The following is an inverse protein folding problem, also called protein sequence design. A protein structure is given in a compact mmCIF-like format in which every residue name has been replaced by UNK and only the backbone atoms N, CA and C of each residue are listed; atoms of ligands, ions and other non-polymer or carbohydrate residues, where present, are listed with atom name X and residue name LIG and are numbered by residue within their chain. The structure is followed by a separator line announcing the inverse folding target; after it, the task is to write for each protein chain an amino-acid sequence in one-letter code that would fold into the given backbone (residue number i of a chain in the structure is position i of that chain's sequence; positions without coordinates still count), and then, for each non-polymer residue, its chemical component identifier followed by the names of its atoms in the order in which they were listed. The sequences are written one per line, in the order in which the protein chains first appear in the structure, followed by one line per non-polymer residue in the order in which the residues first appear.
data_IF_813510791154
#
_entry.id   IF_813510791154
#
_cell.length_a   1.000
_cell.length_b   1.000
_cell.length_c   1.000
_cell.angle_alpha   90.00
_cell.angle_beta   90.00
_cell.angle_gamma   90.00
#
_symmetry.space_group_name_H-M   'P 1'
#
loop_
_entity.id
_entity.type
_entity.pdbx_description
1 polymer ?
#
# COMPACT_ATOMS: atom_id res chain seq x y z
N UNK A 1 40.69 -35.73 56.85
CA UNK A 1 39.59 -36.63 55.40
C UNK A 1 38.43 -36.95 56.74
N UNK A 2 37.16 -36.30 56.60
CA UNK A 2 36.23 -35.82 57.20
C UNK A 2 35.15 -36.53 56.35
N UNK A 3 34.86 -37.64 56.01
CA UNK A 3 33.82 -38.10 55.06
C UNK A 3 32.76 -38.53 55.62
N UNK A 4 31.55 -37.11 55.66
CA UNK A 4 30.32 -37.00 55.90
C UNK A 4 29.46 -37.47 55.12
N UNK A 5 29.11 -38.92 55.97
CA UNK A 5 28.35 -39.66 55.33
C UNK A 5 26.55 -39.43 54.71
N UNK A 6 26.90 -38.94 53.67
CA UNK A 6 25.56 -38.88 52.74
C UNK A 6 24.02 -39.12 53.26
N UNK A 7 24.26 -40.78 53.54
CA UNK A 7 23.76 -41.67 53.55
C UNK A 7 22.65 -40.78 55.56
N UNK A 8 23.72 -41.01 56.17
CA UNK A 8 23.29 -40.52 57.51
C UNK A 8 22.34 -38.95 57.71
N UNK A 9 22.62 -37.77 56.82
CA UNK A 9 21.94 -36.67 56.30
C UNK A 9 20.50 -37.00 55.68
N UNK A 10 20.66 -38.08 54.80
CA UNK A 10 19.49 -38.59 54.26
C UNK A 10 18.91 -38.34 54.99
N UNK A 11 18.67 -39.76 55.76
CA UNK A 11 17.79 -40.33 56.77
C UNK A 11 17.48 -38.79 57.90
N UNK A 12 17.76 -38.31 57.94
CA UNK A 12 17.68 -36.73 58.82
C UNK A 12 16.65 -36.00 57.86
N UNK A 13 17.02 -35.76 56.93
CA UNK A 13 16.05 -35.11 56.09
C UNK A 13 14.94 -35.71 55.88
N UNK A 14 14.72 -37.33 55.77
CA UNK A 14 13.82 -38.06 55.13
C UNK A 14 12.66 -37.66 56.69
N UNK A 15 13.22 -38.07 57.82
CA UNK A 15 12.75 -37.72 59.48
C UNK A 15 11.85 -36.76 59.31
N UNK A 16 12.57 -35.72 59.19
CA UNK A 16 12.13 -34.44 59.58
C UNK A 16 10.73 -34.25 58.25
N UNK A 17 10.85 -34.62 57.21
CA UNK A 17 9.78 -34.06 56.49
C UNK A 17 8.69 -34.99 56.94
N UNK A 18 8.66 -36.27 57.61
CA UNK A 18 7.99 -37.07 58.04
C UNK A 18 7.27 -36.72 59.12
N UNK A 19 7.81 -36.08 60.01
CA UNK A 19 7.48 -35.58 61.09
C UNK A 19 6.74 -34.82 61.44
N UNK A 20 6.83 -33.36 60.77
CA UNK A 20 6.63 -31.87 60.02
C UNK A 20 4.93 -32.46 59.20
N UNK A 21 4.92 -33.31 58.74
CA UNK A 21 3.96 -34.01 58.11
C UNK A 21 2.66 -34.15 58.89
N UNK A 22 3.19 -35.04 59.81
CA UNK A 22 2.05 -36.23 60.76
C UNK A 22 1.64 -35.19 61.82
N UNK A 23 1.97 -33.43 62.17
CA UNK A 23 1.42 -32.83 63.44
C UNK A 23 0.46 -31.57 62.40
N UNK A 24 0.25 -31.66 61.36
CA UNK A 24 -0.99 -30.76 60.87
C UNK A 24 -1.37 -31.13 59.46
N UNK A 25 -2.43 -32.08 60.44
CA UNK A 25 -3.81 -33.05 60.09
C UNK A 25 -4.59 -32.91 61.14
N UNK A 26 -5.51 -32.13 60.31
CA UNK A 26 -6.74 -31.98 60.07
C UNK A 26 -7.46 -30.30 60.44
N UNK A 27 -7.10 -29.23 60.86
CA UNK A 27 -8.11 -27.92 60.90
C UNK A 27 -7.68 -26.58 59.96
N UNK A 28 -6.43 -26.86 58.73
CA UNK A 28 -6.33 -25.75 58.26
C UNK A 28 -6.28 -25.99 56.56
N UNK A 29 -6.19 -26.84 56.09
CA UNK A 29 -5.96 -27.22 55.05
C UNK A 29 -7.06 -27.45 53.71
N UNK A 30 -8.36 -26.88 54.50
CA UNK A 30 -9.87 -26.61 53.95
C UNK A 30 -9.72 -25.33 53.51
N UNK A 31 -9.63 -24.44 54.27
CA UNK A 31 -9.52 -23.15 54.21
C UNK A 31 -8.65 -22.33 52.96
N UNK A 32 -7.62 -22.62 53.41
CA UNK A 32 -6.17 -22.49 52.29
C UNK A 32 -6.68 -23.07 50.43
N UNK A 33 -7.51 -24.44 50.56
CA UNK A 33 -7.78 -25.14 49.20
C UNK A 33 -9.15 -23.84 48.74
N UNK A 34 -10.19 -23.52 49.73
CA UNK A 34 -11.36 -22.95 49.09
C UNK A 34 -10.75 -21.66 49.09
N UNK A 35 -10.07 -20.95 49.96
CA UNK A 35 -8.97 -19.39 49.40
C UNK A 35 -8.71 -19.57 47.96
N UNK A 36 -7.98 -20.29 47.55
CA UNK A 36 -6.91 -20.89 46.35
C UNK A 36 -8.26 -20.85 45.18
N UNK A 37 -9.23 -21.78 45.43
CA UNK A 37 -10.67 -21.66 44.59
C UNK A 37 -11.52 -20.14 44.29
N UNK A 38 -10.98 -19.34 45.48
CA UNK A 38 -11.83 -18.31 44.74
C UNK A 38 -10.98 -16.99 44.47
N UNK A 39 -9.45 -17.27 44.14
CA UNK A 39 -9.09 -16.54 44.02
C UNK A 39 -8.74 -16.93 42.82
N UNK A 40 -8.78 -17.82 41.83
CA UNK A 40 -8.67 -18.79 40.72
C UNK A 40 -10.00 -18.17 39.53
N UNK A 41 -11.03 -18.37 40.73
CA UNK A 41 -12.48 -18.07 39.88
C UNK A 41 -12.44 -16.75 39.79
N UNK A 42 -11.85 -15.92 40.66
CA UNK A 42 -11.62 -14.46 40.34
C UNK A 42 -11.30 -14.22 39.12
N UNK A 43 -9.58 -14.59 38.99
CA UNK A 43 -8.75 -14.52 38.21
C UNK A 43 -9.66 -14.70 36.39
N UNK A 44 -10.13 -16.12 36.39
CA UNK A 44 -10.76 -16.48 35.48
C UNK A 44 -11.81 -15.80 34.92
N UNK A 45 -13.03 -14.87 35.85
CA UNK A 45 -13.67 -13.80 35.86
C UNK A 45 -13.43 -12.54 34.86
N UNK A 46 -12.23 -11.80 35.80
CA UNK A 46 -11.17 -11.18 35.02
C UNK A 46 -10.79 -11.58 33.59
N UNK A 47 -9.91 -12.32 33.40
CA UNK A 47 -9.60 -13.03 31.95
C UNK A 47 -10.93 -13.02 31.15
N UNK A 48 -12.16 -14.05 31.27
CA UNK A 48 -12.83 -13.36 30.54
C UNK A 48 -13.73 -12.12 29.69
N UNK A 49 -13.72 -11.07 30.59
CA UNK A 49 -13.80 -10.26 30.65
C UNK A 49 -12.89 -9.34 29.83
N UNK A 50 -11.64 -9.57 29.74
CA UNK A 50 -10.52 -9.23 28.80
C UNK A 50 -10.61 -9.80 27.63
N UNK A 51 -11.07 -10.91 27.47
CA UNK A 51 -10.96 -11.64 26.05
C UNK A 51 -12.17 -10.84 25.52
N UNK A 52 -14.04 -10.90 26.29
CA UNK A 52 -14.65 -10.31 25.44
C UNK A 52 -14.44 -8.93 25.45
N UNK A 53 -13.92 -8.00 25.84
CA UNK A 53 -13.30 -6.53 25.38
C UNK A 53 -12.17 -7.15 24.37
N UNK A 54 -11.58 -7.49 24.20
CA UNK A 54 -10.46 -7.64 22.80
C UNK A 54 -11.61 -8.01 21.87
N UNK A 55 -12.18 -9.12 21.83
CA UNK A 55 -12.92 -9.36 20.78
C UNK A 55 -14.23 -8.30 20.43
N UNK A 56 -14.50 -7.77 20.95
CA UNK A 56 -15.48 -6.64 20.67
C UNK A 56 -14.48 -5.63 19.28
N UNK A 57 -13.36 -5.38 20.02
CA UNK A 57 -12.70 -4.55 19.65
C UNK A 57 -11.88 -4.91 18.33
N UNK A 58 -11.26 -6.05 18.11
CA UNK A 58 -11.31 -6.71 16.92
C UNK A 58 -11.83 -6.91 15.78
N UNK A 59 -13.06 -6.96 16.44
CA UNK A 59 -14.33 -7.08 15.57
C UNK A 59 -14.89 -5.60 15.03
N UNK A 60 -14.84 -4.42 15.86
CA UNK A 60 -14.54 -3.26 15.66
C UNK A 60 -13.77 -2.68 14.66
N UNK A 61 -12.36 -2.88 14.82
CA UNK A 61 -11.34 -2.68 14.18
C UNK A 61 -11.11 -3.43 12.67
N UNK A 62 -11.92 -4.76 12.74
CA UNK A 62 -12.09 -5.27 11.31
C UNK A 62 -12.57 -4.72 10.04
N UNK A 63 -13.97 -4.26 11.13
CA UNK A 63 -15.21 -3.23 10.47
C UNK A 63 -14.67 -2.08 9.75
N UNK A 64 -14.00 -1.26 10.30
CA UNK A 64 -13.68 0.30 10.03
C UNK A 64 -12.18 -0.31 9.16
N UNK A 65 -11.76 -1.34 9.23
CA UNK A 65 -10.65 -1.22 8.46
C UNK A 65 -10.87 -1.98 6.78
N UNK A 66 -12.63 -2.49 6.93
CA UNK A 66 -13.01 -3.13 5.71
C UNK A 66 -13.95 -2.03 5.09
N UNK A 67 -14.11 -0.58 5.90
CA UNK A 67 -14.51 0.32 5.41
C UNK A 67 -13.45 1.16 5.00
N UNK A 68 -12.71 1.55 5.72
CA UNK A 68 -11.13 2.21 4.91
C UNK A 68 -10.59 1.75 3.76
N UNK A 69 -10.88 0.50 3.47
CA UNK A 69 -10.03 -0.09 2.28
C UNK A 69 -11.23 0.15 1.00
N UNK A 70 -12.36 -0.03 0.73
CA UNK A 70 -13.48 0.26 0.53
C UNK A 70 -13.21 1.64 -0.33
N UNK A 71 -13.21 2.87 0.51
CA UNK A 71 -13.17 4.13 0.29
C UNK A 71 -11.90 4.86 -0.28
N UNK A 72 -10.90 3.47 -0.22
CA UNK A 72 -9.64 3.83 -0.51
C UNK A 72 -9.67 3.69 -2.18
N UNK A 73 -10.49 2.76 -2.07
CA UNK A 73 -10.30 1.72 -3.57
C UNK A 73 -11.56 3.09 -4.58
N UNK A 74 -12.48 3.43 -3.65
CA UNK A 74 -13.16 4.45 -4.39
C UNK A 74 -12.53 5.61 -4.44
N UNK A 75 -11.68 6.12 -4.03
CA UNK A 75 -11.02 7.21 -4.16
C UNK A 75 -10.08 7.10 -4.79
N UNK A 76 -9.16 6.09 -5.50
CA UNK A 76 -8.29 5.89 -6.06
C UNK A 76 -8.70 5.80 -7.75
N UNK A 77 -10.13 4.83 -7.70
CA UNK A 77 -11.23 4.59 -8.65
C UNK A 77 -11.29 6.45 -9.52
N UNK A 78 -11.95 7.36 -8.49
CA UNK A 78 -12.28 8.70 -8.96
C UNK A 78 -11.47 9.26 -9.42
N UNK A 79 -9.80 9.08 -8.99
CA UNK A 79 -8.77 9.87 -9.27
C UNK A 79 -8.40 9.16 -10.57
N UNK A 80 -8.46 8.13 -10.79
CA UNK A 80 -7.90 7.44 -12.07
C UNK A 80 -8.88 7.92 -13.20
N UNK A 81 -10.44 8.15 -12.92
CA UNK A 81 -11.23 8.30 -13.64
C UNK A 81 -11.16 10.03 -14.06
N UNK A 82 -10.56 10.96 -13.14
CA UNK A 82 -10.40 12.27 -13.66
C UNK A 82 -9.41 12.45 -14.11
N UNK A 83 -7.75 11.83 -14.00
CA UNK A 83 -6.62 12.02 -14.73
C UNK A 83 -6.84 11.18 -16.45
N UNK A 84 -7.63 10.30 -16.36
CA UNK A 84 -8.62 9.63 -18.02
C UNK A 84 -9.06 11.00 -18.53
N UNK A 85 -9.76 11.60 -17.90
CA UNK A 85 -10.30 13.10 -18.28
C UNK A 85 -9.70 13.96 -18.98
N UNK A 86 -9.12 14.32 -17.85
CA UNK A 86 -7.43 15.34 -18.21
C UNK A 86 -6.86 15.10 -19.78
N UNK A 87 -6.67 13.65 -19.54
CA UNK A 87 -5.75 13.20 -20.78
C UNK A 87 -6.21 13.12 -21.89
N UNK A 88 -7.75 13.05 -21.81
CA UNK A 88 -8.61 13.19 -23.17
C UNK A 88 -9.02 14.52 -23.61
N UNK A 89 -8.65 15.72 -22.19
CA UNK A 89 -9.02 16.68 -23.00
C UNK A 89 -7.80 17.48 -24.08
N UNK A 90 -6.78 17.23 -23.42
CA UNK A 90 -5.12 17.17 -24.19
C UNK A 90 -5.06 16.24 -25.39
N UNK A 91 -5.62 15.00 -25.38
CA UNK A 91 -5.16 14.33 -27.21
C UNK A 91 -6.15 15.08 -27.84
N UNK A 92 -7.35 15.47 -27.43
CA UNK A 92 -8.46 16.84 -28.10
C UNK A 92 -7.67 17.98 -28.08
N UNK A 93 -6.94 18.80 -27.61
CA UNK A 93 -5.79 19.70 -28.07
C UNK A 93 -4.92 19.00 -28.79
N UNK A 94 -4.47 18.48 -29.14
CA UNK A 94 -3.58 17.70 -29.54
C UNK A 94 -3.55 17.83 -31.03
N UNK A 95 -4.91 17.12 -31.41
CA UNK A 95 -5.81 16.74 -32.48
C UNK A 95 -6.55 18.24 -33.45
N UNK A 96 -6.74 19.27 -32.08
CA UNK A 96 -6.50 20.67 -32.77
C UNK A 96 -5.22 20.86 -33.45
N UNK A 97 -4.35 21.10 -32.56
CA UNK A 97 -3.16 21.60 -32.71
C UNK A 97 -2.51 21.07 -34.27
N UNK A 98 -2.90 19.53 -34.53
CA UNK A 98 -2.48 19.26 -36.04
C UNK A 98 -3.17 19.94 -37.45
N UNK A 99 -4.75 20.09 -36.83
CA UNK A 99 -5.58 20.64 -38.17
C UNK A 99 -4.94 22.40 -38.15
N UNK A 100 -4.70 22.95 -37.07
CA UNK A 100 -4.66 24.39 -37.07
C UNK A 100 -3.47 24.75 -38.02
N UNK A 101 -2.31 23.92 -37.85
CA UNK A 101 -1.34 24.18 -39.08
C UNK A 101 -1.44 24.40 -40.45
N UNK A 102 -2.99 23.89 -41.44
CA UNK A 102 -3.05 24.16 -42.67
C UNK A 102 -4.14 25.21 -43.23
N UNK A 103 -5.23 25.72 -41.86
CA UNK A 103 -6.39 26.19 -42.32
C UNK A 103 -6.53 27.45 -41.55
N UNK A 104 -5.45 28.02 -40.95
CA UNK A 104 -5.45 29.09 -40.58
C UNK A 104 -4.97 30.34 -40.65
N UNK A 105 -4.90 31.92 -40.13
CA UNK A 105 -4.09 32.98 -40.08
C UNK A 105 -3.26 32.80 -39.17
N UNK A 106 -2.13 33.78 -39.21
CA UNK A 106 -0.93 33.38 -38.74
C UNK A 106 -1.41 34.18 -36.94
N UNK A 107 -2.23 35.57 -37.28
CA UNK A 107 -2.71 35.81 -35.82
C UNK A 107 -3.37 35.05 -34.70
N UNK A 108 -4.30 33.75 -35.83
CA UNK A 108 -5.02 33.13 -34.73
C UNK A 108 -4.14 31.58 -34.37
N UNK A 109 -2.98 31.61 -35.03
CA UNK A 109 -2.05 30.94 -34.94
C UNK A 109 -0.87 31.25 -33.53
N UNK A 110 -0.87 31.91 -33.69
CA UNK A 110 -0.19 32.76 -32.92
C UNK A 110 -1.27 32.20 -31.13
N UNK A 111 -2.27 32.97 -30.98
CA UNK A 111 -3.45 32.82 -30.05
C UNK A 111 -3.00 31.23 -29.56
N UNK A 112 -3.42 30.33 -30.46
CA UNK A 112 -3.49 29.18 -29.88
C UNK A 112 -1.68 28.77 -29.58
N UNK A 113 -0.84 28.90 -29.60
CA UNK A 113 0.72 28.82 -29.38
C UNK A 113 0.62 29.56 -27.94
N UNK A 114 0.02 30.75 -27.63
CA UNK A 114 0.11 30.72 -26.13
C UNK A 114 -0.99 29.96 -25.45
N UNK A 115 -2.06 29.53 -26.06
CA UNK A 115 -2.48 28.75 -24.87
C UNK A 115 -1.69 27.08 -24.64
N UNK A 116 -1.16 26.51 -25.95
CA UNK A 116 -0.72 25.87 -25.35
C UNK A 116 0.62 25.82 -24.32
N UNK A 117 1.55 26.98 -24.69
CA UNK A 117 2.40 27.55 -23.76
C UNK A 117 1.98 27.62 -22.46
N UNK A 118 0.83 28.24 -21.90
CA UNK A 118 0.35 28.29 -20.91
C UNK A 118 -0.47 26.68 -20.17
N UNK A 119 -0.79 25.93 -20.91
CA UNK A 119 -1.56 24.40 -20.95
C UNK A 119 0.37 23.57 -20.15
N UNK A 120 1.54 23.97 -20.80
CA UNK A 120 3.09 23.62 -20.75
C UNK A 120 3.39 24.29 -19.51
N UNK A 121 2.67 24.78 -19.08
CA UNK A 121 3.27 25.79 -17.99
C UNK A 121 2.74 25.34 -16.41
N UNK A 122 1.27 24.88 -16.83
CA UNK A 122 0.55 24.03 -16.22
C UNK A 122 1.09 22.85 -15.64
N UNK A 123 1.60 21.89 -16.96
CA UNK A 123 2.28 20.62 -16.72
C UNK A 123 3.40 20.28 -16.01
N UNK A 124 4.00 21.67 -16.16
CA UNK A 124 5.01 21.87 -15.74
C UNK A 124 5.22 22.15 -14.02
N UNK A 125 4.13 23.21 -13.88
CA UNK A 125 4.18 23.41 -11.88
C UNK A 125 3.98 22.13 -11.44
N UNK A 126 2.94 20.77 -12.06
CA UNK A 126 3.11 20.04 -11.23
C UNK A 126 3.53 18.74 -11.48
N UNK A 127 4.86 19.09 -11.78
CA UNK A 127 5.81 18.33 -12.22
C UNK A 127 5.46 17.26 -13.12
N UNK A 128 4.69 17.39 -14.38
CA UNK A 128 4.23 16.81 -15.78
C UNK A 128 4.98 16.70 -16.65
N UNK A 129 5.70 15.87 -17.28
CA UNK A 129 5.95 15.85 -18.41
C UNK A 129 5.81 15.15 -20.03
N UNK A 130 5.83 15.44 -21.07
CA UNK A 130 5.56 15.00 -22.16
C UNK A 130 6.66 13.82 -22.55
N UNK A 131 6.40 13.23 -22.84
CA UNK A 131 6.99 11.58 -23.16
C UNK A 131 7.30 11.28 -24.80
N UNK A 132 6.36 11.99 -25.79
CA UNK A 132 6.59 11.90 -27.11
C UNK A 132 6.43 13.31 -27.94
N UNK A 133 8.08 13.36 -28.69
CA UNK A 133 7.87 14.13 -29.89
C UNK A 133 8.37 13.71 -30.83
N UNK A 134 7.13 14.22 -32.37
CA UNK A 134 7.71 13.37 -33.64
C UNK A 134 8.84 14.22 -34.24
N UNK A 135 9.62 13.09 -34.20
CA UNK A 135 11.06 13.04 -35.13
C UNK A 135 12.24 12.46 -33.87
N UNK A 136 11.97 12.07 -32.77
CA UNK A 136 12.37 11.74 -31.72
C UNK A 136 12.44 9.67 -31.86
N UNK A 137 13.50 9.20 -31.21
CA UNK A 137 13.66 7.91 -30.87
C UNK A 137 12.66 7.36 -30.69
N UNK A 138 12.42 5.99 -30.78
CA UNK A 138 10.93 5.45 -30.48
C UNK A 138 11.75 4.51 -28.99
N UNK A 139 10.60 4.36 -27.78
CA UNK A 139 11.06 3.59 -26.39
C UNK A 139 10.08 3.28 -25.89
N UNK A 140 10.64 1.84 -25.76
CA UNK A 140 9.53 0.92 -25.04
C UNK A 140 8.86 1.36 -23.58
N UNK A 141 9.46 2.35 -23.01
CA UNK A 141 9.48 2.42 -21.84
C UNK A 141 8.29 3.37 -21.56
N UNK A 142 8.35 4.26 -22.74
CA UNK A 142 7.38 5.20 -23.14
C UNK A 142 6.38 5.48 -24.12
N UNK A 143 6.94 4.32 -25.01
CA UNK A 143 5.46 4.35 -26.27
C UNK A 143 5.18 3.02 -26.50
N UNK A 144 4.06 3.11 -27.12
CA UNK A 144 3.41 2.06 -27.51
C UNK A 144 3.01 2.15 -29.32
N UNK A 145 4.05 1.39 -29.86
CA UNK A 145 3.62 1.75 -31.49
C UNK A 145 1.84 0.79 -31.83
N UNK A 146 1.35 1.54 -32.75
CA UNK A 146 0.08 1.43 -32.87
C UNK A 146 0.25 1.09 -34.52
N UNK A 147 0.85 0.97 -35.08
CA UNK A 147 1.33 0.24 -36.63
C UNK A 147 2.01 -0.53 -36.54
N UNK A 148 1.51 -2.11 -37.33
CA UNK A 148 2.19 -3.00 -38.02
C UNK A 148 3.38 -2.53 -38.94
N UNK A 149 4.86 -2.87 -38.21
CA UNK A 149 5.71 -2.61 -39.23
C UNK A 149 6.34 -3.76 -39.45
N UNK A 150 6.43 -4.27 -40.65
CA UNK A 150 6.99 -5.17 -41.17
C UNK A 150 7.93 -5.54 -41.75
N UNK A 151 9.20 -4.12 -40.97
CA UNK A 151 10.98 -4.37 -41.74
C UNK A 151 11.32 -4.00 -40.51
N UNK A 152 12.37 -5.02 -39.49
CA UNK A 152 13.19 -5.01 -38.88
C UNK A 152 14.01 -3.93 -39.24
N UNK A 153 13.69 -2.67 -38.22
CA UNK A 153 14.82 -1.53 -38.51
C UNK A 153 15.94 -1.63 -37.19
N UNK A 154 16.99 -0.99 -36.53
CA UNK A 154 17.75 -0.85 -35.65
C UNK A 154 17.20 0.24 -34.93
N UNK A 155 17.01 0.84 -35.69
CA UNK A 155 16.13 2.55 -34.76
C UNK A 155 14.81 2.76 -35.62
N UNK A 156 13.69 3.51 -34.51
CA UNK A 156 12.41 3.67 -34.97
C UNK A 156 12.30 4.68 -34.32
N UNK A 157 11.36 5.73 -35.23
CA UNK A 157 11.57 7.23 -35.26
C UNK A 157 9.60 7.49 -35.03
N UNK A 158 9.72 8.13 -33.96
CA UNK A 158 8.46 8.42 -34.10
C UNK A 158 7.63 9.70 -35.06
N UNK A 159 6.82 9.27 -36.17
CA UNK A 159 6.18 9.99 -37.10
C UNK A 159 4.97 10.77 -36.69
N UNK A 160 4.04 10.20 -35.71
CA UNK A 160 3.07 10.76 -35.31
C UNK A 160 2.42 10.12 -34.02
N UNK A 161 2.25 11.24 -33.00
CA UNK A 161 1.29 10.78 -31.84
C UNK A 161 0.08 11.36 -32.30
N UNK A 162 -0.32 9.70 -31.80
CA UNK A 162 -1.73 9.45 -31.50
C UNK A 162 -2.51 9.98 -30.48
N UNK A 163 -2.07 9.75 -29.14
CA UNK A 163 -2.07 10.15 -27.72
C UNK A 163 -0.75 10.44 -26.92
N UNK A 164 -0.49 11.41 -26.12
CA UNK A 164 0.69 11.83 -25.58
C UNK A 164 0.72 11.10 -24.40
N UNK A 165 1.87 10.45 -23.93
CA UNK A 165 2.32 9.94 -22.95
C UNK A 165 3.05 11.01 -22.23
N UNK A 166 2.81 10.74 -20.50
CA UNK A 166 3.21 11.55 -19.50
C UNK A 166 4.13 10.97 -18.52
N UNK A 167 4.68 11.21 -17.75
CA UNK A 167 5.83 11.52 -16.73
C UNK A 167 5.68 12.42 -15.24
N UNK A 168 5.27 11.79 -14.53
CA UNK A 168 5.64 12.45 -13.24
C UNK A 168 6.14 12.08 -12.35
N UNK A 169 7.26 13.18 -11.83
CA UNK A 169 8.10 12.68 -10.49
C UNK A 169 9.04 11.30 -11.09
N UNK A 170 9.38 11.31 -12.14
CA UNK A 170 9.60 9.91 -13.17
C UNK A 170 9.40 8.99 -13.01
N UNK A 171 8.03 9.22 -12.83
CA UNK A 171 7.00 7.55 -13.09
C UNK A 171 6.12 7.73 -14.32
N UNK A 172 6.17 6.74 -14.97
CA UNK A 172 5.37 6.67 -16.33
C UNK A 172 3.69 7.09 -15.48
N UNK A 173 2.96 7.52 -15.72
CA UNK A 173 1.58 8.05 -15.42
C UNK A 173 0.62 7.33 -16.65
N UNK A 174 1.53 7.98 -17.95
CA UNK A 174 0.79 7.36 -19.19
C UNK A 174 1.37 7.26 -20.76
N UNK A 175 1.34 5.98 -21.00
CA UNK A 175 2.48 5.77 -22.21
C UNK A 175 1.94 6.51 -23.67
N UNK A 176 2.51 7.02 -24.46
CA UNK A 176 2.16 7.36 -25.79
C UNK A 176 2.17 6.38 -26.74
N UNK A 177 1.01 6.87 -27.17
CA UNK A 177 0.55 6.20 -28.59
C UNK A 177 1.07 6.72 -29.90
N UNK A 178 1.89 5.88 -30.72
CA UNK A 178 2.43 6.57 -31.77
C UNK A 178 2.58 5.78 -33.11
N UNK A 179 2.49 6.34 -33.77
CA UNK A 179 2.91 5.58 -35.28
C UNK A 179 4.58 5.75 -35.61
N UNK A 180 5.21 4.84 -35.66
CA UNK A 180 6.70 4.85 -36.11
C UNK A 180 6.94 4.61 -37.34
N UNK A 181 8.32 5.08 -37.88
CA UNK A 181 8.89 4.72 -39.20
C UNK A 181 10.50 4.74 -39.19
#
# INVERSE_FOLDING_TARGET
MIEINFFDELKKFKKISLEKVTEIENSDFSGIEESLKREIKRGNLILYEKIDKLETEIKSLNLENEKLKKDLFREKKEKQDFLNTIFQILDTQLSIDNIINEELSKEKQEKFKLTKKKIKGILNYISVEETAKIGERFNHIYHECINSYNQEKEEYIIKEIVTQGYIRDGKVIRVAKVVIE
#
